data_IF_194536015568
#
_entry.id   IF_194536015568
#
_cell.length_a   1.000
_cell.length_b   1.000
_cell.length_c   1.000
_cell.angle_alpha   90.00
_cell.angle_beta   90.00
_cell.angle_gamma   90.00
#
_symmetry.space_group_name_H-M   'P 1'
#
loop_
_entity.id
_entity.type
_entity.pdbx_description
1 polymer ?
#
# COMPACT_ATOMS: atom_id res chain seq x y z
N UNK A 1 25.41 25.95 -3.14
CA UNK A 1 25.65 24.56 -2.74
C UNK A 1 24.77 23.53 -2.85
N UNK A 2 23.14 24.03 -3.04
CA UNK A 2 21.90 23.35 -3.03
C UNK A 2 21.91 22.75 -4.75
N UNK A 3 22.53 23.37 -6.11
CA UNK A 3 22.60 23.50 -6.95
C UNK A 3 22.80 22.11 -7.43
N UNK A 4 24.15 21.53 -7.03
CA UNK A 4 24.78 20.79 -7.66
C UNK A 4 24.75 19.48 -7.35
N UNK A 5 23.95 19.29 -6.19
CA UNK A 5 23.57 18.18 -5.84
C UNK A 5 22.44 17.11 -6.71
N UNK A 6 23.06 15.46 -6.91
CA UNK A 6 22.61 14.94 -8.03
C UNK A 6 20.73 14.99 -8.02
N UNK A 7 20.03 15.24 -8.70
CA UNK A 7 18.61 15.30 -8.37
C UNK A 7 18.25 13.79 -8.85
N UNK A 8 17.17 12.97 -8.05
CA UNK A 8 16.83 11.48 -8.76
C UNK A 8 16.26 12.25 -10.18
N UNK A 9 16.50 11.35 -10.48
CA UNK A 9 16.11 10.92 -11.86
C UNK A 9 15.21 9.99 -12.23
N UNK A 10 13.40 10.59 -12.00
CA UNK A 10 12.22 9.75 -11.90
C UNK A 10 12.28 8.74 -13.52
N UNK A 11 12.91 7.76 -13.26
CA UNK A 11 12.90 6.56 -13.94
C UNK A 11 11.55 5.92 -14.02
N UNK A 12 11.23 7.02 -16.04
CA UNK A 12 9.57 6.42 -16.35
C UNK A 12 8.22 6.58 -15.14
N UNK A 13 7.35 7.34 -15.75
CA UNK A 13 5.92 7.57 -15.39
C UNK A 13 5.25 5.81 -15.56
N UNK A 14 5.58 4.65 -14.97
CA UNK A 14 4.93 3.89 -15.19
C UNK A 14 3.43 3.74 -14.34
N UNK A 15 2.44 3.51 -15.50
CA UNK A 15 1.29 3.47 -13.93
C UNK A 15 1.35 2.41 -13.95
N UNK A 16 0.51 2.52 -12.27
CA UNK A 16 0.45 1.98 -11.22
C UNK A 16 -0.64 0.95 -11.85
N UNK A 17 -0.41 -0.21 -11.50
CA UNK A 17 -1.87 -1.46 -11.42
C UNK A 17 -2.26 -1.25 -10.54
N UNK A 18 -3.47 -0.99 -10.36
CA UNK A 18 -4.72 -1.23 -8.99
C UNK A 18 -5.41 -2.28 -9.58
N UNK A 19 -5.68 -3.18 -7.95
CA UNK A 19 -5.89 -4.01 -7.73
C UNK A 19 -7.38 -3.70 -8.38
N UNK A 20 -8.34 -5.21 -8.82
CA UNK A 20 -9.39 -5.08 -9.40
C UNK A 20 -10.74 -5.34 -8.11
N UNK A 21 -11.45 -4.99 -7.60
CA UNK A 21 -12.54 -5.44 -6.51
C UNK A 21 -12.37 -7.18 -6.74
N UNK A 22 -12.56 -7.73 -7.28
CA UNK A 22 -12.34 -9.35 -7.01
C UNK A 22 -11.18 -9.40 -6.43
N UNK A 23 -9.78 -9.37 -6.82
CA UNK A 23 -8.19 -9.37 -6.10
C UNK A 23 -8.26 -8.52 -5.01
N UNK A 24 -9.00 -7.29 -4.51
CA UNK A 24 -9.41 -6.91 -3.09
C UNK A 24 -9.88 -7.77 -2.37
N UNK A 25 -10.93 -8.53 -2.67
CA UNK A 25 -11.71 -9.47 -1.96
C UNK A 25 -10.86 -10.75 -1.84
N UNK A 26 -9.90 -11.19 -2.71
CA UNK A 26 -9.31 -12.75 -2.55
C UNK A 26 -7.94 -11.81 -1.72
N UNK A 27 -7.29 -10.54 -1.82
CA UNK A 27 -6.51 -10.66 -0.37
C UNK A 27 -6.92 -10.67 0.25
N UNK A 28 -7.86 -9.85 0.61
CA UNK A 28 -9.00 -9.83 2.34
C UNK A 28 -8.97 -11.41 2.96
N UNK A 29 -9.49 -12.23 1.81
CA UNK A 29 -9.92 -13.56 2.40
C UNK A 29 -8.46 -14.09 2.55
N UNK A 30 -7.28 -13.98 1.66
CA UNK A 30 -6.04 -14.96 2.26
C UNK A 30 -5.62 -14.57 3.50
N UNK A 31 -5.72 -12.91 3.87
CA UNK A 31 -5.24 -12.34 5.37
C UNK A 31 -6.09 -12.89 5.92
N UNK A 32 -7.39 -13.24 6.38
CA UNK A 32 -8.20 -14.00 6.58
C UNK A 32 -7.98 -15.30 7.73
N UNK A 33 -7.93 -16.31 6.34
CA UNK A 33 -7.37 -17.75 6.91
C UNK A 33 -6.35 -18.33 7.14
N UNK A 34 -5.35 -16.67 7.02
CA UNK A 34 -3.59 -17.36 6.71
C UNK A 34 -3.31 -16.92 8.89
N UNK A 35 -2.88 -17.74 8.84
CA UNK A 35 -2.84 -18.52 10.51
C UNK A 35 -1.33 -17.38 11.19
N UNK A 36 -0.53 -16.75 10.32
CA UNK A 36 0.40 -15.63 10.42
C UNK A 36 0.34 -14.34 10.26
N UNK A 37 -1.10 -14.09 9.24
CA UNK A 37 -0.96 -13.04 8.99
C UNK A 37 -2.48 -12.01 9.20
N UNK A 38 -3.86 -13.04 9.58
CA UNK A 38 -5.08 -12.64 10.10
C UNK A 38 -4.73 -11.34 11.01
N UNK A 39 -4.08 -10.80 11.46
CA UNK A 39 -4.27 -9.95 12.43
C UNK A 39 -3.91 -8.60 11.78
N UNK A 40 -3.25 -8.60 10.30
CA UNK A 40 -3.35 -7.43 9.27
C UNK A 40 -4.69 -7.44 8.71
N UNK A 41 -5.13 -8.52 8.57
CA UNK A 41 -6.87 -7.55 7.96
C UNK A 41 -7.13 -6.32 8.00
N UNK A 42 -7.66 -6.18 9.76
CA UNK A 42 -8.07 -4.45 9.74
C UNK A 42 -6.80 -3.28 8.91
N UNK A 43 -5.66 -3.70 8.81
CA UNK A 43 -5.17 -2.41 8.19
C UNK A 43 -5.20 -2.71 6.18
N UNK A 44 -4.80 -3.86 5.68
CA UNK A 44 -4.93 -4.10 4.75
C UNK A 44 -6.53 -3.66 4.43
N UNK A 45 -7.84 -3.78 5.17
CA UNK A 45 -8.94 -3.63 4.21
C UNK A 45 -8.96 -1.65 4.42
N UNK A 46 -8.08 -1.52 6.01
CA UNK A 46 -8.15 0.37 5.61
C UNK A 46 -7.40 0.78 4.50
N UNK A 47 -6.06 0.54 4.70
CA UNK A 47 -5.71 0.57 2.98
C UNK A 47 -6.34 0.78 1.73
N UNK A 48 -7.14 -0.85 1.50
CA UNK A 48 -7.88 -0.30 0.32
C UNK A 48 -9.01 0.69 0.62
N UNK A 49 -9.60 0.84 1.49
CA UNK A 49 -10.50 2.02 1.93
C UNK A 49 -9.92 3.01 1.88
N UNK A 50 -9.02 3.26 2.06
CA UNK A 50 -8.55 5.01 1.91
C UNK A 50 -7.53 5.36 1.00
N UNK A 51 -7.01 4.20 0.60
CA UNK A 51 -5.34 4.48 -0.11
C UNK A 51 -4.35 5.27 0.49
N UNK A 52 -4.32 5.73 1.95
CA UNK A 52 -3.31 6.11 2.72
C UNK A 52 -1.91 5.76 2.39
N UNK A 53 -0.96 6.76 2.61
CA UNK A 53 0.09 6.05 2.46
C UNK A 53 1.00 5.10 4.04
N UNK A 54 1.59 4.04 3.74
CA UNK A 54 1.98 3.10 4.76
C UNK A 54 2.25 4.03 6.28
N UNK A 55 3.28 5.16 6.06
CA UNK A 55 3.47 6.04 6.74
C UNK A 55 2.52 7.19 7.20
N UNK A 56 1.22 7.14 6.91
CA UNK A 56 -0.07 7.69 7.52
C UNK A 56 -0.43 6.70 8.31
N UNK A 57 -1.04 5.54 7.65
CA UNK A 57 -1.23 4.92 8.77
C UNK A 57 -0.68 4.55 9.96
N UNK A 58 0.37 4.87 9.73
CA UNK A 58 1.82 4.20 11.00
C UNK A 58 0.92 5.36 11.59
N UNK A 59 1.35 6.69 11.51
CA UNK A 59 0.93 7.54 12.28
C UNK A 59 -0.44 7.80 13.00
N UNK A 60 -1.76 7.32 13.14
CA UNK A 60 -2.98 7.16 13.52
C UNK A 60 -2.85 7.19 14.90
N UNK A 61 -3.33 7.75 15.54
CA UNK A 61 -3.38 7.43 17.27
C UNK A 61 -5.02 7.73 17.81
#
# INVERSE_FOLDING_TARGET
MAKELPTRKQTRKNQPMAFSQEEIELVSNAFEVNKYYAHYVPLIEFWFKTGCRPSEAIGLQ
#
